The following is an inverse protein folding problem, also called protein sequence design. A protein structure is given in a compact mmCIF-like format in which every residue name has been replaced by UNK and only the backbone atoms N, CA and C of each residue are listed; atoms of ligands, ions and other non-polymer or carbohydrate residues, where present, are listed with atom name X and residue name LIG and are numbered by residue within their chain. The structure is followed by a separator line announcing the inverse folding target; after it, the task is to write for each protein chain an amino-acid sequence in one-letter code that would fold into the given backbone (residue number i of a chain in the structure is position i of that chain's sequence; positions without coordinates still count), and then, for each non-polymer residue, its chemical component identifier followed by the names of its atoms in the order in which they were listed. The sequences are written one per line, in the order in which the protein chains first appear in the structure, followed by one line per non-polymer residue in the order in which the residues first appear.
data_IF_182066299891
#
_entry.id   IF_182066299891
#
_cell.length_a   1.000
_cell.length_b   1.000
_cell.length_c   1.000
_cell.angle_alpha   90.00
_cell.angle_beta   90.00
_cell.angle_gamma   90.00
#
_symmetry.space_group_name_H-M   'P 1'
#
loop_
_entity.id
_entity.type
_entity.pdbx_description
1 polymer ?
#
# COMPACT_ATOMS: atom_id res chain seq x y z
N UNK A 1 -28.88 0.15 4.17
CA UNK A 1 -27.97 1.25 3.21
C UNK A 1 -26.79 -0.05 3.10
N UNK A 2 -27.03 -1.32 2.49
CA UNK A 2 -26.01 -2.62 2.36
C UNK A 2 -24.99 -2.48 0.85
N UNK A 3 -25.58 -1.67 -0.34
CA UNK A 3 -24.88 -1.50 -1.50
C UNK A 3 -23.75 -0.73 -1.02
N UNK A 4 -23.86 0.29 -0.79
CA UNK A 4 -22.37 1.34 -0.56
C UNK A 4 -21.19 0.42 0.04
N UNK A 5 -21.18 -0.20 0.88
CA UNK A 5 -20.31 -1.13 1.79
C UNK A 5 -19.99 -2.29 0.72
N UNK A 6 -20.84 -3.26 -0.03
CA UNK A 6 -20.01 -3.93 -0.79
C UNK A 6 -19.28 -3.06 -2.00
N UNK A 7 -19.21 -1.44 -2.29
CA UNK A 7 -19.03 -0.84 -3.15
C UNK A 7 -17.29 -0.74 -2.59
N UNK A 8 -17.09 -0.18 -1.28
CA UNK A 8 -15.84 -0.05 -0.79
C UNK A 8 -15.10 -0.94 -0.28
N UNK A 9 -15.37 -2.21 -0.05
CA UNK A 9 -14.58 -3.52 0.38
C UNK A 9 -14.03 -4.33 -0.93
N UNK A 10 -14.88 -4.00 -1.82
CA UNK A 10 -13.92 -4.57 -3.28
C UNK A 10 -12.25 -3.40 -3.09
N UNK A 11 -12.35 -2.24 -3.37
CA UNK A 11 -11.55 -1.57 -3.40
C UNK A 11 -10.46 -1.85 -2.50
N UNK A 12 -10.55 -1.53 -1.27
CA UNK A 12 -9.91 -2.22 -0.26
C UNK A 12 -9.29 -3.36 -0.20
N UNK A 13 -10.28 -4.41 -0.64
CA UNK A 13 -9.44 -6.08 -0.72
C UNK A 13 -8.54 -5.65 -1.81
N UNK A 14 -8.60 -5.27 -2.89
CA UNK A 14 -7.74 -4.91 -3.98
C UNK A 14 -5.97 -4.17 -3.26
N UNK A 15 -6.73 -3.13 -2.56
CA UNK A 15 -5.46 -2.32 -2.20
C UNK A 15 -4.94 -3.32 -1.23
N UNK A 16 -5.05 -4.34 0.05
CA UNK A 16 -4.75 -5.05 0.55
C UNK A 16 -3.98 -6.09 0.12
N UNK A 17 -4.41 -7.11 -1.21
CA UNK A 17 -3.73 -7.44 -2.05
C UNK A 17 -2.12 -6.82 -2.70
N UNK A 18 -2.74 -5.90 -3.23
CA UNK A 18 -1.67 -5.29 -3.89
C UNK A 18 -0.28 -4.88 -2.68
N UNK A 19 -0.89 -4.58 -1.44
CA UNK A 19 0.28 -4.39 -0.13
C UNK A 19 0.72 -5.83 0.54
N UNK A 20 1.03 -7.02 -0.49
CA UNK A 20 1.44 -8.15 -0.36
C UNK A 20 1.20 -9.21 1.29
N UNK A 21 -0.48 -8.90 1.60
CA UNK A 21 -0.72 -9.14 2.69
C UNK A 21 -0.90 -10.53 3.03
N UNK A 22 -1.10 -11.26 1.74
CA UNK A 22 -0.59 -12.47 1.52
C UNK A 22 0.89 -13.12 1.76
N UNK A 23 1.57 -12.31 1.76
CA UNK A 23 3.39 -12.60 2.06
C UNK A 23 4.15 -12.12 3.36
N UNK A 24 2.84 -11.62 4.14
CA UNK A 24 3.26 -11.38 5.19
C UNK A 24 4.04 -12.93 6.46
N UNK A 25 4.79 -12.76 6.93
CA UNK A 25 5.63 -13.80 7.67
C UNK A 25 5.51 -13.82 9.10
N UNK A 26 4.67 -12.68 9.73
CA UNK A 26 4.70 -12.91 11.17
C UNK A 26 2.98 -12.85 11.05
N UNK A 27 2.66 -13.62 12.35
CA UNK A 27 1.29 -13.41 12.71
C UNK A 27 0.47 -12.54 13.69
N UNK A 28 1.45 -11.83 14.83
CA UNK A 28 1.09 -10.97 15.72
C UNK A 28 0.79 -9.62 15.14
N UNK A 29 -0.14 -8.89 15.17
CA UNK A 29 -0.68 -7.44 15.18
C UNK A 29 0.97 -6.52 15.35
N UNK A 30 1.85 -6.54 16.77
CA UNK A 30 2.62 -5.98 16.40
C UNK A 30 3.60 -5.93 15.43
N UNK A 31 3.87 -7.38 15.04
CA UNK A 31 5.08 -7.70 13.97
C UNK A 31 4.06 -7.73 12.66
N UNK A 32 3.01 -7.48 12.17
CA UNK A 32 2.65 -7.52 10.95
C UNK A 32 2.58 -5.91 10.44
N UNK A 33 2.15 -5.15 11.46
CA UNK A 33 2.11 -3.69 11.83
C UNK A 33 3.83 -3.59 11.46
N UNK A 34 4.53 -3.64 12.07
CA UNK A 34 6.28 -4.00 12.05
C UNK A 34 6.77 -4.13 10.27
N UNK A 35 6.25 -5.29 9.57
CA UNK A 35 6.37 -5.66 8.18
C UNK A 35 5.65 -4.65 7.80
N UNK A 36 4.59 -4.00 7.54
CA UNK A 36 3.76 -3.14 6.88
C UNK A 36 4.39 -2.00 6.77
N UNK A 37 4.87 -1.28 7.71
CA UNK A 37 5.64 0.18 7.99
C UNK A 37 7.13 -0.39 6.72
N UNK A 38 7.43 -1.00 6.80
CA UNK A 38 9.08 -1.88 6.64
C UNK A 38 8.70 -1.37 4.74
N UNK A 39 7.56 -2.32 4.76
CA UNK A 39 7.41 -2.52 3.31
C UNK A 39 6.71 -1.09 2.73
N UNK A 40 6.32 -0.36 3.53
CA UNK A 40 5.65 1.48 3.18
C UNK A 40 6.91 2.28 2.94
N UNK A 41 7.76 2.37 4.06
CA UNK A 41 8.80 2.83 3.87
C UNK A 41 9.81 2.62 2.82
N UNK A 42 9.95 1.32 2.09
CA UNK A 42 10.73 1.19 0.76
C UNK A 42 9.95 1.39 -0.46
N UNK A 43 9.03 1.51 -0.20
CA UNK A 43 8.09 1.93 -1.36
C UNK A 43 8.44 3.22 -1.66
N UNK A 44 8.54 4.47 -0.78
CA UNK A 44 8.42 5.55 -0.60
C UNK A 44 9.82 5.85 -0.72
N UNK A 45 11.34 5.06 -0.22
CA UNK A 45 12.13 5.36 -0.71
C UNK A 45 12.50 5.00 -2.01
N UNK A 46 12.15 4.01 -2.89
CA UNK A 46 11.98 3.82 -4.29
C UNK A 46 11.67 4.51 -5.29
N UNK A 47 10.56 5.25 -4.67
CA UNK A 47 9.08 6.18 -5.69
C UNK A 47 10.04 7.53 -5.77
N UNK A 48 10.70 8.25 -4.50
CA UNK A 48 12.06 9.50 -4.51
C UNK A 48 12.95 8.96 -4.80
N UNK A 49 13.98 7.86 -5.40
CA UNK A 49 15.39 7.49 -5.59
C UNK A 49 15.22 7.14 -7.03
N UNK A 50 14.49 6.41 -7.64
CA UNK A 50 14.07 5.88 -9.01
C UNK A 50 13.57 6.79 -10.07
N UNK A 51 12.75 7.04 -10.06
CA UNK A 51 12.30 8.50 -10.92
C UNK A 51 12.46 9.65 -10.16
N UNK A 52 12.91 9.81 -9.19
CA UNK A 52 12.81 11.23 -8.45
C UNK A 52 11.80 12.21 -8.29
N UNK A 53 11.26 12.56 -7.05
CA UNK A 53 10.63 13.84 -7.11
C UNK A 53 10.16 14.76 -8.17
N UNK A 54 10.70 14.92 -8.88
CA UNK A 54 10.04 15.70 -10.11
C UNK A 54 9.30 15.07 -10.82
N UNK A 55 9.56 13.70 -11.22
CA UNK A 55 8.64 13.00 -12.05
C UNK A 55 7.96 12.54 -11.43
N UNK A 56 7.23 12.22 -9.83
CA UNK A 56 6.51 12.03 -9.37
C UNK A 56 5.24 13.02 -9.31
N UNK A 57 6.11 14.01 -8.82
CA UNK A 57 4.86 15.25 -8.97
C UNK A 57 4.62 16.11 -10.85
N UNK A 58 5.54 15.27 -11.43
CA UNK A 58 4.67 15.08 -12.95
C UNK A 58 3.44 14.16 -13.24
N UNK A 59 3.72 12.91 -12.82
CA UNK A 59 3.08 11.80 -12.37
C UNK A 59 1.41 12.14 -11.93
N UNK A 60 1.46 12.98 -10.85
CA UNK A 60 0.42 13.28 -9.91
C UNK A 60 -0.43 14.12 -10.07
N UNK A 61 0.32 15.05 -11.89
CA UNK A 61 -0.28 16.38 -11.87
C UNK A 61 -1.32 15.90 -13.27
N UNK A 62 -0.64 14.56 -13.69
CA UNK A 62 -1.32 13.92 -15.25
C UNK A 62 -2.78 13.37 -14.49
#
# INVERSE_FOLDING_TARGET
MRIRRQTIEQPFGLLKSWMCTDRLLTQTLMQVSTEMSLHAAYSLRRVLNLPGSGALMAAMKA
#
